data_IF_110859154361
#
_entry.id   IF_110859154361
#
_cell.length_a   1.000
_cell.length_b   1.000
_cell.length_c   1.000
_cell.angle_alpha   90.00
_cell.angle_beta   90.00
_cell.angle_gamma   90.00
#
_symmetry.space_group_name_H-M   'P 1'
#
loop_
_entity.id
_entity.type
_entity.pdbx_description
1 polymer ?
#
# COMPACT_ATOMS: atom_id res chain seq x y z
N UNK A 1 -14.65 -1.32 2.53
CA UNK A 1 -13.84 -2.69 2.51
C UNK A 1 -12.77 -1.59 2.60
N UNK A 2 -11.65 -1.98 3.93
CA UNK A 2 -10.64 -1.00 4.24
C UNK A 2 -9.65 -2.67 4.65
N UNK A 3 -8.61 -2.36 3.32
CA UNK A 3 -6.80 -3.11 3.53
C UNK A 3 -5.94 -2.63 4.35
N UNK A 4 -5.86 -3.17 5.53
CA UNK A 4 -4.59 -2.87 6.43
C UNK A 4 -3.62 -3.39 6.26
N UNK A 5 -2.13 -2.84 5.91
CA UNK A 5 -0.86 -2.93 5.39
C UNK A 5 -0.10 -2.65 6.51
N UNK A 6 -0.74 -2.21 8.17
CA UNK A 6 0.11 -2.52 9.14
C UNK A 6 1.21 -3.69 9.52
N UNK A 7 2.42 -3.52 10.02
CA UNK A 7 2.66 -4.48 11.00
C UNK A 7 2.19 -5.06 11.88
N UNK A 8 2.49 -6.03 12.56
CA UNK A 8 1.83 -6.84 13.72
C UNK A 8 0.17 -7.58 13.35
N UNK A 9 -0.20 -7.86 13.91
CA UNK A 9 -1.40 -9.03 14.26
C UNK A 9 -2.68 -8.24 14.75
N UNK A 10 -2.88 -7.14 14.85
CA UNK A 10 -3.53 -6.54 15.66
C UNK A 10 -4.75 -4.91 15.06
N UNK A 11 -4.88 -5.67 13.36
CA UNK A 11 -5.28 -4.47 12.46
C UNK A 11 -6.86 -4.48 12.93
N UNK A 12 -6.97 -5.52 13.03
CA UNK A 12 -8.55 -6.21 13.26
C UNK A 12 -9.19 -4.97 14.35
N UNK A 13 -8.20 -5.60 15.27
CA UNK A 13 -8.91 -4.57 17.15
C UNK A 13 -8.56 -2.89 16.74
N UNK A 14 -7.63 -2.91 16.24
CA UNK A 14 -7.22 -1.21 15.90
C UNK A 14 -8.14 -0.49 15.55
N UNK A 15 -8.28 -1.17 14.19
CA UNK A 15 -9.14 -0.44 12.61
C UNK A 15 -10.37 -0.77 13.18
N UNK A 16 -11.39 -1.41 13.40
CA UNK A 16 -12.89 -1.61 13.34
C UNK A 16 -13.16 -0.48 14.02
N UNK A 17 -13.09 0.18 15.17
CA UNK A 17 -14.06 1.48 15.52
C UNK A 17 -13.54 2.70 14.30
N UNK A 18 -12.56 2.52 13.44
CA UNK A 18 -12.54 3.68 12.18
C UNK A 18 -12.88 3.94 11.38
N UNK A 19 -13.30 2.66 11.06
CA UNK A 19 -13.84 2.29 9.46
C UNK A 19 -15.40 2.33 9.24
N UNK A 20 -16.30 3.07 9.97
CA UNK A 20 -17.49 3.02 10.05
C UNK A 20 -18.43 1.99 9.90
N UNK A 21 -17.86 0.69 10.45
CA UNK A 21 -18.87 -0.83 9.89
C UNK A 21 -18.47 -1.07 8.79
N UNK A 22 -17.46 -0.98 7.87
CA UNK A 22 -16.84 -1.24 7.12
C UNK A 22 -15.71 -2.43 7.30
N UNK A 23 -15.30 -3.91 6.87
CA UNK A 23 -14.76 -4.80 7.17
C UNK A 23 -13.48 -4.47 6.96
N UNK A 24 -12.86 -4.91 8.11
CA UNK A 24 -11.16 -4.73 7.74
C UNK A 24 -10.44 -5.77 7.85
N UNK A 25 -9.30 -5.66 6.22
CA UNK A 25 -8.95 -6.99 5.63
C UNK A 25 -7.83 -6.17 6.51
N UNK A 26 -7.14 -7.21 7.26
CA UNK A 26 -5.29 -7.47 7.62
C UNK A 26 -4.67 -7.91 6.43
N UNK A 27 -3.42 -7.51 5.69
CA UNK A 27 -2.89 -7.25 4.33
C UNK A 27 -1.38 -7.62 5.23
N UNK A 28 -0.87 -8.07 5.08
CA UNK A 28 0.95 -8.29 5.25
C UNK A 28 1.24 -8.13 3.47
N UNK A 29 2.37 -7.09 3.79
CA UNK A 29 3.39 -6.68 3.12
C UNK A 29 4.56 -7.17 3.31
N UNK A 30 5.15 -7.32 2.28
CA UNK A 30 6.66 -8.07 2.13
C UNK A 30 7.37 -7.48 1.46
N UNK A 31 8.36 -6.47 1.71
CA UNK A 31 9.36 -5.84 1.40
C UNK A 31 10.15 -4.72 2.06
N UNK A 32 11.37 -4.85 1.70
CA UNK A 32 12.47 -3.81 2.25
C UNK A 32 12.21 -2.33 1.53
N UNK A 33 11.65 -1.73 2.30
CA UNK A 33 11.50 -0.08 1.16
C UNK A 33 12.34 1.04 2.37
N UNK A 34 12.87 2.05 1.58
CA UNK A 34 13.32 3.06 2.61
C UNK A 34 13.37 4.43 1.96
N UNK A 35 12.61 5.18 2.74
CA UNK A 35 11.97 6.44 2.27
C UNK A 35 13.65 7.74 2.42
N UNK A 36 13.72 8.05 1.45
CA UNK A 36 14.74 9.26 1.09
C UNK A 36 14.26 10.27 1.46
N UNK A 37 15.50 11.23 1.41
CA UNK A 37 15.23 12.47 2.12
C UNK A 37 14.50 13.63 1.40
N UNK A 38 14.44 13.23 -0.09
CA UNK A 38 13.47 13.70 -1.28
C UNK A 38 12.02 13.51 -2.06
N UNK A 39 11.62 12.60 -0.73
CA UNK A 39 10.35 12.26 -0.23
C UNK A 39 10.19 11.04 -1.34
N UNK A 40 11.11 10.15 -2.34
CA UNK A 40 11.50 9.28 -2.55
C UNK A 40 11.36 8.09 -1.89
N UNK A 41 11.07 6.79 -2.34
CA UNK A 41 10.99 5.58 -1.81
C UNK A 41 11.61 4.73 -2.54
N UNK A 42 13.12 4.17 -1.60
CA UNK A 42 13.76 2.71 -2.70
C UNK A 42 13.00 1.34 -2.13
N UNK A 43 12.62 0.83 -2.81
CA UNK A 43 12.12 -0.18 -2.60
C UNK A 43 13.50 -1.86 -3.24
N UNK A 44 13.81 -2.03 -2.16
CA UNK A 44 15.20 -3.05 -1.89
C UNK A 44 14.80 -4.52 -2.58
N UNK A 45 13.44 -4.63 -2.41
CA UNK A 45 13.24 -6.03 -2.76
C UNK A 45 11.77 -6.16 -3.68
N UNK A 46 11.79 -7.00 -4.44
CA UNK A 46 9.87 -7.09 -4.93
C UNK A 46 8.88 -6.98 -3.93
N UNK A 47 7.82 -5.99 -4.17
CA UNK A 47 6.61 -6.00 -3.31
C UNK A 47 6.08 -7.44 -3.23
N UNK A 48 5.59 -7.95 -1.97
CA UNK A 48 4.82 -9.35 -2.17
C UNK A 48 3.21 -8.99 -1.28
N UNK A 49 2.41 -9.43 -1.12
CA UNK A 49 1.05 -9.38 -0.51
C UNK A 49 0.70 -10.39 -0.15
N UNK A 50 0.35 -10.48 1.20
CA UNK A 50 -0.17 -12.15 1.38
C UNK A 50 -1.60 -11.55 1.98
N UNK A 51 -2.77 -11.95 1.92
CA UNK A 51 -4.21 -11.59 2.16
C UNK A 51 -4.78 -12.70 2.99
N UNK A 52 -5.63 -12.63 4.24
CA UNK A 52 -6.61 -14.03 4.79
C UNK A 52 -7.28 -13.92 3.58
N UNK A 53 -8.14 -15.25 3.66
CA UNK A 53 -9.17 -16.55 3.19
C UNK A 53 -10.43 -15.21 3.55
N UNK A 54 -10.41 -14.34 3.56
CA UNK A 54 -11.78 -13.45 3.67
C UNK A 54 -12.45 -12.68 3.03
N UNK A 55 -14.07 -12.31 2.57
CA UNK A 55 -14.88 -11.53 1.77
C UNK A 55 -13.91 -10.20 1.74
N UNK A 56 -13.60 -9.91 0.17
CA UNK A 56 -12.95 -9.01 -0.33
C UNK A 56 -11.50 -9.32 -0.50
N UNK A 57 -10.82 -10.54 -0.47
CA UNK A 57 -9.42 -10.68 -0.54
C UNK A 57 -9.65 -10.21 -2.10
N UNK A 58 -10.10 -11.11 -2.77
CA UNK A 58 -10.12 -11.02 -4.31
C UNK A 58 -9.73 -9.31 -4.93
N UNK A 59 -10.39 -8.51 -4.64
CA UNK A 59 -10.68 -7.09 -4.77
C UNK A 59 -9.54 -6.22 -4.12
N UNK A 60 -9.24 -7.08 -2.78
CA UNK A 60 -8.36 -6.36 -2.60
C UNK A 60 -6.75 -6.33 -3.44
N UNK A 61 -7.17 -7.85 -3.62
CA UNK A 61 -5.56 -8.75 -4.73
C UNK A 61 -6.03 -7.92 -5.89
N UNK A 62 -7.02 -7.92 -6.35
CA UNK A 62 -6.67 -7.23 -7.93
C UNK A 62 -6.47 -5.65 -7.75
N UNK A 63 -7.04 -5.00 -6.85
CA UNK A 63 -6.31 -3.57 -6.81
C UNK A 63 -5.45 -2.98 -6.72
N UNK A 64 -4.79 -4.03 -5.96
CA UNK A 64 -3.02 -4.28 -5.33
C UNK A 64 -2.30 -4.52 -7.18
N UNK A 65 -3.10 -5.05 -7.63
CA UNK A 65 -2.24 -5.29 -8.93
C UNK A 65 -2.76 -4.63 -9.85
N UNK A 66 -3.60 -3.43 -9.79
CA UNK A 66 -3.88 -2.23 -10.52
C UNK A 66 -2.64 -1.35 -11.38
N UNK A 67 -2.38 -1.22 -12.53
CA UNK A 67 -1.07 -0.42 -12.41
C UNK A 67 -1.25 1.00 -11.87
N UNK A 68 0.21 1.07 -10.64
CA UNK A 68 0.48 2.42 -10.16
C UNK A 68 -0.19 3.40 -10.27
N UNK A 69 -0.31 3.89 -12.20
CA UNK A 69 -0.52 5.16 -12.76
C UNK A 69 -2.41 5.85 -12.05
N UNK A 70 -2.96 4.58 -11.82
CA UNK A 70 -4.24 5.27 -11.38
C UNK A 70 -4.08 5.11 -9.78
N UNK A 71 -3.14 5.14 -9.29
CA UNK A 71 -2.72 4.91 -7.63
C UNK A 71 -1.92 6.66 -7.85
N UNK A 72 -2.49 7.66 -7.85
CA UNK A 72 -1.88 8.82 -7.43
C UNK A 72 -2.24 9.29 -6.50
N UNK A 73 -0.60 8.70 -5.62
CA UNK A 73 -0.67 9.31 -4.16
C UNK A 73 -0.64 10.58 -3.88
N UNK A 74 -2.18 11.47 -3.54
CA UNK A 74 -1.96 12.87 -3.46
C UNK A 74 -1.68 12.71 -1.64
N UNK A 75 -0.11 12.86 -1.57
CA UNK A 75 -0.05 13.03 -0.52
C UNK A 75 0.26 14.51 -0.59
N UNK A 76 -0.77 15.43 0.37
CA UNK A 76 -0.73 16.41 0.33
C UNK A 76 0.98 17.52 0.34
N UNK A 77 1.83 17.56 -0.37
CA UNK A 77 2.74 18.75 -0.03
C UNK A 77 2.84 18.80 -1.41
N UNK A 78 2.99 20.42 -1.32
CA UNK A 78 3.36 20.63 -2.79
C UNK A 78 4.00 20.61 -4.13
N UNK A 79 4.13 20.52 -4.86
CA UNK A 79 4.70 19.50 -6.17
C UNK A 79 6.37 20.69 -6.29
N UNK A 80 7.41 20.59 -5.53
CA UNK A 80 8.28 21.12 -5.78
C UNK A 80 8.89 20.91 -6.92
N UNK A 81 9.43 21.98 -7.64
CA UNK A 81 9.65 22.45 -9.02
C UNK A 81 10.81 21.25 -10.04
N UNK A 82 11.08 20.09 -10.23
CA UNK A 82 12.25 19.02 -10.64
C UNK A 82 12.32 18.04 -10.13
N UNK A 83 11.10 17.52 -9.59
CA UNK A 83 11.66 15.78 -9.11
C UNK A 83 11.16 15.56 -10.28
N UNK A 84 12.28 14.47 -10.60
CA UNK A 84 12.54 13.02 -11.29
C UNK A 84 11.94 12.21 -10.99
N UNK A 85 10.74 11.83 -11.15
CA UNK A 85 10.39 10.67 -10.14
C UNK A 85 10.32 9.16 -10.97
N UNK A 86 11.80 8.42 -10.00
CA UNK A 86 11.95 7.42 -10.20
C UNK A 86 11.09 6.30 -10.66
N UNK A 87 10.72 6.35 -12.00
CA UNK A 87 10.34 5.11 -12.53
C UNK A 87 11.01 3.94 -12.52
N UNK A 88 11.08 2.83 -11.23
CA UNK A 88 11.10 1.88 -11.39
C UNK A 88 10.31 1.06 -11.96
N UNK A 89 10.69 0.46 -13.54
CA UNK A 89 9.89 -0.54 -13.66
C UNK A 89 9.65 -1.56 -13.52
N UNK A 90 8.57 -2.28 -12.84
CA UNK A 90 8.73 -3.39 -11.90
C UNK A 90 8.22 -4.23 -13.16
N UNK A 91 9.31 -5.81 -13.51
CA UNK A 91 9.19 -6.88 -14.26
C UNK A 91 7.57 -6.98 -14.25
N UNK A 92 7.63 -7.58 -15.20
CA UNK A 92 5.28 -8.15 -15.24
C UNK A 92 5.63 -9.83 -14.49
#
# INVERSE_FOLDING_TARGET
>A
MVCVLQNGVEQRQQFAPLTGGATVLPSVVWFPAQRDADASVWLRATPRLTLPDLPGQSECSRRWREPAARWTWRLILPPLPGANCCRTRLPV
#
